data_IF_489980968645
#
_entry.id   IF_489980968645
#
_cell.length_a   1.000
_cell.length_b   1.000
_cell.length_c   1.000
_cell.angle_alpha   90.00
_cell.angle_beta   90.00
_cell.angle_gamma   90.00
#
_symmetry.space_group_name_H-M   'P 1'
#
loop_
_entity.id
_entity.type
_entity.pdbx_description
1 polymer ?
#
# COMPACT_ATOMS: atom_id res chain seq x y z
N UNK A 1 16.16 50.12 4.75
CA UNK A 1 16.85 49.39 3.74
C UNK A 1 15.44 48.72 2.79
N UNK A 2 15.48 48.98 1.42
CA UNK A 2 14.54 48.04 0.67
C UNK A 2 13.53 46.76 0.85
N UNK A 3 12.57 46.56 1.25
CA UNK A 3 12.16 45.15 1.36
C UNK A 3 11.85 44.54 -0.13
N UNK A 4 12.05 43.42 -0.18
CA UNK A 4 12.17 42.41 -1.15
C UNK A 4 11.68 41.38 -0.74
N UNK A 5 10.00 41.39 -1.81
CA UNK A 5 9.33 40.44 -1.96
C UNK A 5 9.50 39.19 -2.74
N UNK A 6 9.53 38.07 -2.65
CA UNK A 6 9.49 36.79 -3.56
C UNK A 6 8.23 36.32 -3.71
N UNK A 7 8.03 36.15 -5.02
CA UNK A 7 6.73 35.41 -5.63
C UNK A 7 7.54 33.72 -6.06
N UNK A 8 7.18 32.87 -5.68
CA UNK A 8 7.66 31.73 -5.93
C UNK A 8 6.44 30.85 -6.65
N UNK A 9 6.18 30.93 -7.93
CA UNK A 9 5.06 29.76 -8.87
C UNK A 9 5.43 28.55 -9.54
N UNK A 10 4.53 27.28 -9.51
CA UNK A 10 4.76 26.40 -10.23
C UNK A 10 4.40 26.81 -11.57
N UNK A 11 5.08 26.27 -12.41
CA UNK A 11 4.89 26.18 -13.69
C UNK A 11 4.58 25.35 -14.31
N UNK A 12 5.35 23.92 -14.15
CA UNK A 12 5.81 22.99 -14.82
C UNK A 12 6.67 21.60 -14.05
N UNK A 13 6.56 20.75 -14.78
CA UNK A 13 7.67 19.56 -14.67
C UNK A 13 8.47 19.48 -15.80
N UNK A 14 10.01 19.36 -15.06
CA UNK A 14 10.96 18.88 -16.13
C UNK A 14 11.00 17.14 -15.95
N UNK A 15 10.87 16.84 -17.32
CA UNK A 15 11.02 15.47 -17.69
C UNK A 15 12.14 14.72 -17.66
N UNK A 16 13.23 15.28 -17.54
CA UNK A 16 14.43 15.00 -17.68
C UNK A 16 15.23 13.97 -16.48
N UNK A 17 15.54 12.98 -16.00
CA UNK A 17 15.91 12.14 -15.19
C UNK A 17 16.74 13.58 -14.16
N UNK A 18 16.78 13.03 -12.52
CA UNK A 18 17.13 13.63 -11.67
C UNK A 18 16.41 15.49 -11.60
N UNK A 19 15.36 15.33 -12.32
CA UNK A 19 14.83 16.87 -12.12
C UNK A 19 13.00 16.84 -11.97
N UNK A 20 12.52 17.52 -11.44
CA UNK A 20 11.29 17.47 -11.07
C UNK A 20 10.19 19.03 -11.26
N UNK A 21 9.90 19.73 -10.10
CA UNK A 21 9.25 20.63 -10.40
C UNK A 21 10.14 21.84 -11.07
N UNK A 22 9.01 22.42 -11.89
CA UNK A 22 9.73 24.16 -12.56
C UNK A 22 8.88 25.04 -11.75
N UNK A 23 9.31 25.84 -11.06
CA UNK A 23 9.09 26.69 -10.48
C UNK A 23 9.43 28.74 -11.31
N UNK A 24 8.48 29.25 -11.65
CA UNK A 24 9.07 30.60 -11.61
C UNK A 24 9.36 31.64 -10.33
N UNK A 25 10.28 31.91 -10.15
CA UNK A 25 10.90 32.78 -9.04
C UNK A 25 10.80 34.40 -9.57
N UNK A 26 9.86 35.18 -9.18
CA UNK A 26 9.62 36.96 -9.44
C UNK A 26 10.38 37.53 -7.95
N UNK A 27 11.40 38.34 -8.05
CA UNK A 27 11.66 39.09 -6.97
C UNK A 27 11.35 40.66 -7.33
N UNK A 28 10.62 41.17 -6.62
CA UNK A 28 10.16 42.52 -6.37
C UNK A 28 10.76 43.77 -5.31
N UNK A 29 10.99 44.89 -5.58
CA UNK A 29 11.75 45.93 -4.78
C UNK A 29 10.51 47.16 -5.23
N UNK A 30 9.91 47.73 -4.33
CA UNK A 30 9.28 48.99 -4.28
C UNK A 30 8.70 48.58 -5.14
N UNK A 31 7.77 47.45 -5.03
CA UNK A 31 6.75 47.10 -6.66
C UNK A 31 7.57 46.83 -8.00
N UNK A 32 8.36 47.28 -8.06
CA UNK A 32 9.40 46.50 -9.49
C UNK A 32 10.10 45.31 -9.48
N UNK A 33 9.43 44.65 -10.52
CA UNK A 33 10.27 43.51 -10.36
C UNK A 33 11.44 43.87 -10.78
N UNK A 34 12.36 43.04 -10.24
CA UNK A 34 14.15 43.44 -10.10
C UNK A 34 14.56 41.69 -10.21
N UNK A 35 13.72 40.93 -10.62
CA UNK A 35 14.30 39.51 -10.89
C UNK A 35 13.18 38.71 -11.41
N UNK A 36 13.42 37.90 -12.79
CA UNK A 36 12.57 36.98 -12.91
C UNK A 36 14.12 35.51 -13.62
N UNK A 37 13.43 34.54 -12.49
CA UNK A 37 14.49 33.25 -12.77
C UNK A 37 13.38 32.03 -12.80
N UNK A 38 14.18 31.25 -13.57
CA UNK A 38 13.40 29.97 -13.65
C UNK A 38 14.70 28.87 -12.73
N UNK A 39 13.87 28.13 -11.80
CA UNK A 39 14.42 27.29 -10.66
C UNK A 39 13.86 25.70 -11.01
N UNK A 40 15.03 24.81 -11.51
CA UNK A 40 13.87 23.51 -11.75
C UNK A 40 14.55 22.32 -10.33
N UNK A 41 13.82 22.06 -9.56
CA UNK A 41 13.85 21.38 -8.43
C UNK A 41 14.59 20.16 -8.86
N UNK A 42 15.66 19.61 -8.18
CA UNK A 42 15.81 18.34 -8.05
C UNK A 42 14.99 17.23 -7.37
N UNK A 43 14.65 16.34 -8.21
CA UNK A 43 13.99 15.06 -7.58
C UNK A 43 14.93 13.98 -7.71
N UNK A 44 14.90 13.55 -5.80
CA UNK A 44 15.81 12.14 -6.27
C UNK A 44 15.09 10.98 -6.55
N UNK A 45 15.52 9.96 -7.05
CA UNK A 45 15.19 9.50 -7.57
C UNK A 45 14.57 8.29 -6.57
N UNK A 46 13.03 8.29 -6.92
CA UNK A 46 12.38 7.85 -5.54
C UNK A 46 11.72 5.97 -6.23
N UNK A 47 11.73 5.34 -5.47
CA UNK A 47 11.44 3.95 -5.08
C UNK A 47 10.00 3.93 -4.55
N UNK A 48 8.97 3.16 -4.99
CA UNK A 48 7.83 2.77 -4.06
C UNK A 48 7.28 1.38 -4.13
N UNK A 49 7.85 0.95 -2.50
CA UNK A 49 7.77 -0.47 -2.66
C UNK A 49 6.48 -0.86 -1.84
N UNK A 50 6.27 -1.67 -2.20
CA UNK A 50 4.98 -2.61 -2.22
C UNK A 50 4.58 -3.81 -1.37
N UNK A 51 4.52 -4.10 -0.15
CA UNK A 51 4.90 -5.30 0.54
C UNK A 51 3.85 -6.04 0.17
N UNK A 52 4.23 -7.02 0.41
CA UNK A 52 3.21 -8.51 0.26
C UNK A 52 2.60 -9.27 1.86
N UNK A 53 1.73 -9.62 2.36
CA UNK A 53 1.13 -10.33 3.57
C UNK A 53 2.13 -10.38 4.50
N UNK A 54 1.57 -9.77 5.77
CA UNK A 54 2.73 -10.02 6.99
C UNK A 54 2.39 -8.85 8.06
N UNK A 55 2.25 -7.94 7.22
CA UNK A 55 2.50 -6.66 8.45
C UNK A 55 0.83 -5.94 8.50
N UNK A 56 -0.22 -7.03 8.51
CA UNK A 56 -1.51 -6.75 8.33
C UNK A 56 -1.45 -6.18 9.95
N UNK A 57 -2.58 -5.54 10.21
CA UNK A 57 -2.46 -5.00 11.72
C UNK A 57 -3.86 -4.69 11.86
N UNK A 58 -4.92 -5.07 13.03
CA UNK A 58 -6.37 -4.35 13.24
C UNK A 58 -6.24 -3.03 13.63
N UNK A 59 -6.87 -2.57 12.90
CA UNK A 59 -6.89 -0.62 12.78
C UNK A 59 -6.01 -0.52 11.80
N UNK A 60 -5.62 -0.79 10.69
CA UNK A 60 -4.11 -0.62 9.95
C UNK A 60 -5.34 0.23 8.91
N UNK A 61 -4.25 1.58 8.03
CA UNK A 61 -5.12 2.36 7.56
C UNK A 61 -6.04 2.98 8.23
N UNK A 62 -6.97 3.12 9.52
CA UNK A 62 -7.64 3.62 9.94
C UNK A 62 -7.39 4.99 10.14
N UNK A 63 -6.17 5.75 11.05
CA UNK A 63 -5.77 6.77 11.14
C UNK A 63 -5.76 7.52 9.61
N UNK A 64 -4.74 7.26 8.76
CA UNK A 64 -4.97 7.98 7.69
C UNK A 64 -6.54 8.23 6.98
N UNK A 65 -7.21 7.29 7.14
CA UNK A 65 -8.81 7.42 6.72
C UNK A 65 -9.37 8.53 7.35
N UNK A 66 -8.94 8.51 8.62
CA UNK A 66 -9.25 10.12 9.63
C UNK A 66 -9.40 11.68 8.90
N UNK A 67 -8.05 11.33 8.52
CA UNK A 67 -7.20 12.60 8.59
C UNK A 67 -7.61 12.91 6.86
N UNK A 68 -7.69 12.30 6.25
CA UNK A 68 -7.57 12.27 4.39
C UNK A 68 -8.89 12.01 4.12
N UNK A 69 -9.73 12.82 3.25
CA UNK A 69 -10.75 12.65 2.68
C UNK A 69 -10.24 11.80 1.60
N UNK A 70 -9.33 12.20 0.94
CA UNK A 70 -9.11 11.09 -0.36
C UNK A 70 -9.00 9.23 -0.05
N UNK A 71 -8.35 9.08 1.56
CA UNK A 71 -8.00 7.93 2.07
C UNK A 71 -9.09 7.11 2.53
N UNK A 72 -10.29 8.33 3.15
CA UNK A 72 -11.38 8.00 3.54
C UNK A 72 -12.45 7.64 2.59
N UNK A 73 -12.26 8.26 1.28
CA UNK A 73 -13.41 7.77 -0.35
C UNK A 73 -12.88 6.30 -0.54
N UNK A 74 -11.61 6.19 -0.80
CA UNK A 74 -10.83 4.98 -0.78
C UNK A 74 -11.44 3.71 -0.14
N UNK A 75 -11.48 4.21 1.03
CA UNK A 75 -12.41 2.89 2.07
C UNK A 75 -13.46 3.03 1.59
N UNK A 76 -14.39 3.99 1.95
CA UNK A 76 -15.73 3.69 1.99
C UNK A 76 -16.16 2.91 0.16
N UNK A 77 -15.29 3.60 -0.69
CA UNK A 77 -15.57 2.39 -1.99
C UNK A 77 -15.20 1.23 -2.05
N UNK A 78 -14.53 1.01 -1.11
CA UNK A 78 -13.82 -0.14 -1.05
C UNK A 78 -15.00 -1.77 -0.04
N UNK A 79 -15.38 -0.86 0.84
CA UNK A 79 -16.52 -1.61 2.12
C UNK A 79 -17.54 -1.49 1.13
N UNK A 80 -18.23 -0.57 0.57
CA UNK A 80 -19.70 -0.48 -0.33
C UNK A 80 -19.26 -2.04 -1.34
N UNK A 81 -17.98 -1.69 -2.35
CA UNK A 81 -17.88 -3.05 -3.46
C UNK A 81 -17.99 -4.30 -2.70
N UNK A 82 -16.89 -4.46 -1.77
CA UNK A 82 -16.65 -5.77 -0.69
C UNK A 82 -18.04 -6.36 -0.06
N UNK A 83 -18.79 -5.33 0.37
CA UNK A 83 -20.20 -5.74 1.14
C UNK A 83 -21.14 -6.12 -0.37
N UNK A 84 -21.15 -5.62 -1.48
CA UNK A 84 -21.83 -5.47 -2.51
C UNK A 84 -22.01 -6.89 -3.21
N UNK A 85 -20.64 -7.75 -3.80
CA UNK A 85 -20.26 -8.39 -4.47
C UNK A 85 -19.57 -9.25 -4.02
N UNK A 86 -18.75 -9.46 -2.59
CA UNK A 86 -18.51 -10.38 -2.20
C UNK A 86 -18.97 -10.24 -0.62
N UNK A 87 -19.88 -9.90 -0.26
CA UNK A 87 -20.70 -10.48 1.12
C UNK A 87 -20.02 -9.86 2.34
N UNK A 88 -18.82 -9.21 2.52
CA UNK A 88 -18.17 -9.40 3.73
C UNK A 88 -18.43 -7.59 3.71
N UNK A 89 -17.73 -6.93 4.85
CA UNK A 89 -17.80 -5.65 5.30
C UNK A 89 -15.81 -5.76 5.55
N UNK A 90 -14.61 -5.28 4.25
CA UNK A 90 -14.00 -4.51 4.92
C UNK A 90 -13.36 -3.68 5.74
N UNK A 91 -14.09 -3.14 6.33
CA UNK A 91 -13.92 -1.90 6.98
C UNK A 91 -14.33 -2.48 8.84
N UNK A 92 -15.16 -3.26 8.96
CA UNK A 92 -15.49 -4.20 9.85
C UNK A 92 -14.30 -5.10 10.19
N UNK A 93 -13.48 -6.14 8.99
CA UNK A 93 -12.55 -6.90 9.30
C UNK A 93 -11.47 -6.08 9.63
N UNK A 94 -11.10 -4.99 9.29
CA UNK A 94 -9.67 -4.48 9.67
C UNK A 94 -9.91 -3.37 10.75
N UNK A 95 -11.01 -3.18 11.19
CA UNK A 95 -11.25 -2.47 12.35
C UNK A 95 -11.40 -3.53 14.09
N UNK A 96 -12.21 -4.61 13.72
CA UNK A 96 -13.19 -5.30 14.62
C UNK A 96 -11.98 -6.48 14.47
N UNK A 97 -11.48 -6.79 13.87
CA UNK A 97 -11.10 -8.59 13.19
C UNK A 97 -11.63 -9.55 14.13
N UNK A 98 -12.95 -9.72 13.80
CA UNK A 98 -13.18 -10.67 14.75
C UNK A 98 -12.96 -11.80 14.24
N UNK A 99 -13.23 -12.73 15.01
CA UNK A 99 -12.17 -14.41 15.11
C UNK A 99 -13.11 -15.17 14.09
N UNK A 100 -14.84 -14.86 14.07
CA UNK A 100 -15.74 -15.70 12.49
C UNK A 100 -15.63 -14.39 11.97
N UNK A 101 -16.47 -14.95 10.60
CA UNK A 101 -17.12 -14.01 9.67
C UNK A 101 -17.63 -15.01 8.62
N UNK A 102 -19.09 -14.72 8.20
CA UNK A 102 -19.86 -15.68 7.54
C UNK A 102 -20.10 -15.17 6.18
N UNK A 103 -19.29 -15.50 5.20
CA UNK A 103 -19.42 -15.13 3.51
C UNK A 103 -20.20 -15.60 2.66
N UNK A 104 -21.77 -15.12 2.44
CA UNK A 104 -22.16 -15.94 1.42
C UNK A 104 -22.22 -17.36 1.83
N UNK A 105 -22.85 -17.60 3.47
CA UNK A 105 -23.29 -18.95 3.62
C UNK A 105 -21.99 -20.02 4.13
N UNK A 106 -20.63 -19.26 3.99
CA UNK A 106 -19.72 -20.10 4.18
C UNK A 106 -19.15 -19.35 5.50
N UNK A 107 -18.53 -20.04 6.70
CA UNK A 107 -18.09 -19.59 7.67
C UNK A 107 -16.46 -19.42 7.66
N UNK A 108 -15.88 -18.77 8.52
CA UNK A 108 -14.47 -18.79 8.34
C UNK A 108 -14.09 -18.03 9.19
N UNK A 109 -13.55 -18.95 10.04
CA UNK A 109 -12.89 -18.52 11.29
C UNK A 109 -11.11 -18.77 11.58
N UNK A 110 -10.27 -17.95 12.86
CA UNK A 110 -9.13 -17.56 12.65
C UNK A 110 -8.76 -17.23 14.25
N UNK A 111 -7.85 -17.86 15.13
CA UNK A 111 -7.43 -17.64 16.24
C UNK A 111 -7.50 -16.26 16.64
N UNK A 112 -6.38 -15.57 15.87
CA UNK A 112 -5.73 -14.08 15.98
C UNK A 112 -6.90 -13.50 14.89
N UNK A 113 -8.00 -13.53 14.90
CA UNK A 113 -8.96 -12.70 13.68
C UNK A 113 -8.90 -13.21 12.37
N UNK A 114 -10.57 -12.72 11.93
CA UNK A 114 -10.04 -13.34 10.41
C UNK A 114 -9.54 -12.20 9.53
N UNK A 115 -8.88 -11.28 9.52
CA UNK A 115 -8.16 -10.23 8.92
C UNK A 115 -6.63 -11.27 8.76
N UNK A 116 -6.16 -11.97 9.38
CA UNK A 116 -5.46 -13.24 9.00
C UNK A 116 -5.37 -14.19 8.22
N UNK A 117 -6.63 -14.50 8.03
CA UNK A 117 -6.91 -15.27 6.55
C UNK A 117 -6.63 -14.74 5.37
N UNK A 118 -5.86 -15.34 4.33
CA UNK A 118 -5.13 -14.22 3.49
C UNK A 118 -5.99 -14.15 2.20
N UNK A 119 -7.41 -14.25 2.01
CA UNK A 119 -8.22 -13.70 1.17
C UNK A 119 -8.65 -12.26 1.99
N UNK A 120 -8.84 -12.17 3.16
CA UNK A 120 -9.26 -10.81 3.78
C UNK A 120 -8.15 -9.76 4.07
N UNK A 121 -6.57 -10.62 4.60
CA UNK A 121 -5.41 -10.04 4.56
C UNK A 121 -5.30 -9.37 2.89
N UNK A 122 -5.41 -9.62 1.84
CA UNK A 122 -5.12 -9.32 0.46
C UNK A 122 -5.69 -8.19 0.00
N UNK A 123 -7.61 -8.28 0.59
CA UNK A 123 -8.11 -6.63 0.51
C UNK A 123 -8.16 -6.20 1.36
N UNK A 124 -7.85 -6.26 2.50
CA UNK A 124 -7.42 -5.01 3.36
C UNK A 124 -5.92 -4.32 2.56
N UNK A 125 -5.22 -4.96 2.67
CA UNK A 125 -3.45 -4.47 1.83
C UNK A 125 -3.82 -3.94 0.47
N UNK A 126 -4.41 -4.24 0.00
CA UNK A 126 -5.27 -3.30 -1.79
C UNK A 126 -5.70 -2.13 -1.43
N UNK A 127 -6.57 -2.38 -0.44
CA UNK A 127 -7.49 -0.72 0.32
C UNK A 127 -6.19 -0.26 0.84
N UNK A 128 -5.38 -0.88 1.85
CA UNK A 128 -4.60 0.39 2.29
C UNK A 128 -3.24 0.92 0.95
N UNK A 129 -2.96 0.07 0.27
CA UNK A 129 -2.15 0.63 -0.54
C UNK A 129 -2.76 1.73 -1.07
N UNK A 130 -3.88 1.58 -2.09
CA UNK A 130 -4.56 2.70 -2.70
C UNK A 130 -4.87 3.58 -1.89
N UNK A 131 -5.48 3.84 -0.78
CA UNK A 131 -5.75 4.77 0.55
C UNK A 131 -4.54 5.49 0.36
N UNK A 132 -3.08 4.91 0.68
CA UNK A 132 -2.30 5.84 1.01
C UNK A 132 -1.63 6.18 -0.32
N UNK A 133 -1.40 5.80 -1.54
CA UNK A 133 -0.76 6.59 -2.20
C UNK A 133 -2.16 7.44 -2.59
N UNK A 134 -3.67 7.62 -3.05
CA UNK A 134 -4.26 8.58 -2.89
C UNK A 134 -4.37 9.57 -1.30
N UNK A 135 -3.90 9.48 -0.68
CA UNK A 135 -3.42 10.40 0.53
C UNK A 135 -2.07 10.88 -0.10
N UNK A 136 -1.17 10.49 -0.81
CA UNK A 136 0.39 11.11 -1.07
C UNK A 136 -0.21 11.95 -1.69
N UNK A 137 -1.16 11.68 -3.11
CA UNK A 137 -1.48 12.45 -3.80
C UNK A 137 -2.26 13.72 -4.05
N UNK A 138 -3.23 14.21 -2.33
CA UNK A 138 -4.40 14.63 -2.08
C UNK A 138 -3.03 16.00 -1.71
N UNK A 139 -1.87 15.19 -0.59
CA UNK A 139 -0.66 15.51 -0.41
C UNK A 139 0.12 16.39 -1.62
N UNK A 140 0.16 16.29 -2.69
CA UNK A 140 0.59 16.56 -3.53
C UNK A 140 2.59 16.00 -3.23
N UNK A 141 2.86 15.04 -2.16
CA UNK A 141 3.70 14.50 -2.10
C UNK A 141 4.10 13.45 -2.76
N UNK A 142 2.83 12.35 -3.86
CA UNK A 142 3.27 11.69 -4.61
C UNK A 142 4.61 12.19 -6.20
N UNK A 143 5.22 11.21 -6.16
CA UNK A 143 6.42 11.74 -7.08
C UNK A 143 6.10 10.36 -8.36
N UNK A 144 5.74 10.90 -9.41
CA UNK A 144 4.82 10.68 -10.61
C UNK A 144 5.64 9.71 -11.35
N UNK A 145 7.07 10.00 -11.12
CA UNK A 145 7.73 9.23 -12.36
C UNK A 145 8.48 8.64 -11.04
N UNK A 146 8.74 7.97 -9.67
CA UNK A 146 8.80 7.29 -9.06
C UNK A 146 9.13 5.69 -9.79
N UNK A 147 10.10 4.97 -9.59
CA UNK A 147 10.19 3.08 -9.85
C UNK A 147 9.20 2.81 -8.82
N UNK A 148 8.49 1.79 -9.29
CA UNK A 148 7.62 0.94 -8.30
C UNK A 148 7.68 -0.65 -8.12
N UNK A 149 7.76 -1.48 -7.40
CA UNK A 149 7.70 -2.75 -7.61
C UNK A 149 6.37 -2.88 -6.07
N UNK A 150 6.45 -4.46 -6.32
CA UNK A 150 5.79 -5.08 -5.18
C UNK A 150 5.80 -6.48 -5.27
N UNK A 151 6.15 -7.06 -3.71
CA UNK A 151 5.83 -8.66 -3.69
C UNK A 151 4.67 -9.04 -3.57
N UNK A 152 4.12 -10.31 -4.16
CA UNK A 152 3.25 -11.32 -4.03
C UNK A 152 2.01 -10.18 -3.98
N UNK A 153 0.97 -10.40 -3.04
CA UNK A 153 -0.03 -9.48 -3.30
C UNK A 153 0.15 -7.67 -3.19
N UNK A 154 1.37 -7.40 -2.73
CA UNK A 154 2.06 -6.15 -3.51
C UNK A 154 2.19 -5.94 -4.76
N UNK A 155 2.63 -6.60 -5.80
CA UNK A 155 2.22 -6.57 -7.02
C UNK A 155 1.03 -5.97 -7.17
N UNK A 156 0.04 -6.14 -6.86
CA UNK A 156 -1.37 -5.57 -7.49
C UNK A 156 -1.88 -4.97 -7.14
N UNK A 157 -1.24 -4.00 -5.81
CA UNK A 157 -1.17 -3.15 -5.08
C UNK A 157 -0.82 -1.63 -5.84
N UNK A 158 0.52 -1.97 -6.51
CA UNK A 158 1.34 -1.44 -7.09
C UNK A 158 0.63 -0.85 -8.64
N UNK A 159 0.41 -1.83 -9.28
CA UNK A 159 -0.71 -1.88 -10.52
C UNK A 159 -2.03 -0.81 -10.10
N UNK A 160 -2.46 -1.30 -9.17
CA UNK A 160 -3.82 -0.62 -8.79
C UNK A 160 -3.26 1.20 -8.46
N UNK A 161 -2.28 1.06 -7.23
CA UNK A 161 -2.63 2.08 -6.69
C UNK A 161 -1.74 3.11 -7.09
N UNK A 162 -0.50 2.77 -7.80
CA UNK A 162 0.67 3.84 -8.12
C UNK A 162 0.33 3.48 -9.99
N UNK A 163 0.51 2.82 -10.82
CA UNK A 163 0.01 2.62 -12.27
C UNK A 163 -1.56 2.75 -12.55
N UNK A 164 -1.96 2.65 -11.49
CA UNK A 164 -3.66 2.68 -11.91
C UNK A 164 -3.65 2.20 -13.42
N UNK A 165 -3.45 1.01 -13.69
CA UNK A 165 -3.87 -0.34 -14.43
C UNK A 165 -4.88 -0.78 -14.02
N UNK A 166 -5.39 -0.88 -12.45
CA UNK A 166 -6.48 -1.84 -12.04
C UNK A 166 -7.27 -0.85 -11.50
N UNK A 167 -8.76 -0.69 -11.89
CA UNK A 167 -9.15 -0.27 -10.92
C UNK A 167 -9.47 -0.97 -9.34
N UNK A 168 -9.97 0.31 -8.34
CA UNK A 168 -9.99 -0.38 -7.21
C UNK A 168 -11.07 -1.94 -6.68
N UNK A 169 -11.82 -1.25 -7.07
CA UNK A 169 -13.14 -2.47 -7.53
C UNK A 169 -12.22 -4.19 -7.91
N UNK A 170 -11.63 -3.74 -9.06
CA UNK A 170 -10.85 -4.71 -10.08
C UNK A 170 -9.97 -5.94 -9.35
N UNK A 171 -9.17 -4.68 -8.29
CA UNK A 171 -8.04 -4.98 -7.27
C UNK A 171 -8.39 -5.94 -6.75
N UNK A 172 -8.94 -5.37 -5.99
CA UNK A 172 -10.03 -6.09 -4.66
C UNK A 172 -10.71 -7.31 -5.14
N UNK A 173 -11.44 -7.67 -5.92
CA UNK A 173 -11.99 -9.05 -6.79
C UNK A 173 -10.93 -9.80 -6.72
N UNK A 174 -9.77 -9.53 -7.33
CA UNK A 174 -8.51 -10.51 -7.90
C UNK A 174 -7.92 -10.79 -7.06
N UNK A 175 -7.88 -10.22 -5.71
CA UNK A 175 -6.32 -10.50 -4.68
C UNK A 175 -7.63 -11.03 -3.84
N UNK A 176 -9.05 -11.11 -3.48
CA UNK A 176 -9.72 -11.99 -2.98
C UNK A 176 -10.03 -13.05 -3.11
N UNK A 177 -10.21 -13.39 -4.57
CA UNK A 177 -10.50 -14.81 -5.20
C UNK A 177 -8.86 -15.58 -5.16
N UNK A 178 -7.90 -14.81 -5.45
CA UNK A 178 -6.64 -15.30 -4.94
C UNK A 178 -6.28 -15.71 -3.54
N UNK A 179 -6.22 -14.84 -2.92
CA UNK A 179 -6.82 -15.43 -1.29
C UNK A 179 -7.39 -16.68 -1.30
N UNK A 180 -8.49 -16.38 -1.43
CA UNK A 180 -9.89 -17.88 -1.09
C UNK A 180 -9.23 -18.85 -1.85
N UNK A 181 -8.61 -18.62 -3.06
CA UNK A 181 -7.42 -20.09 -3.75
C UNK A 181 -6.87 -20.47 -2.65
N UNK A 182 -5.59 -19.32 -1.93
CA UNK A 182 -4.72 -20.03 -1.32
C UNK A 182 -4.94 -20.82 -0.16
N UNK A 183 -6.52 -19.87 -0.07
CA UNK A 183 -7.10 -20.30 1.99
C UNK A 183 -7.03 -21.72 1.58
N UNK A 184 -7.94 -22.44 0.57
CA UNK A 184 -8.45 -23.50 0.25
C UNK A 184 -8.06 -24.71 0.04
N UNK A 185 -6.67 -24.53 -0.58
CA UNK A 185 -5.30 -25.07 -0.82
C UNK A 185 -4.63 -25.56 0.32
N UNK A 186 -5.17 -25.25 1.58
CA UNK A 186 -4.53 -25.39 2.99
C UNK A 186 -5.43 -26.01 3.73
N UNK A 187 -5.12 -27.18 4.30
CA UNK A 187 -6.00 -28.01 5.58
C UNK A 187 -5.81 -27.30 6.70
N UNK A 188 -7.31 -27.12 7.33
CA UNK A 188 -7.62 -26.38 8.40
C UNK A 188 -8.21 -27.35 9.51
N UNK A 189 -8.43 -27.26 10.39
CA UNK A 189 -9.26 -28.07 11.61
C UNK A 189 -10.55 -26.89 11.61
N UNK A 190 -11.68 -27.30 12.77
CA UNK A 190 -12.75 -26.52 12.65
C UNK A 190 -12.54 -25.12 13.71
N UNK A 191 -11.48 -25.29 13.70
CA UNK A 191 -10.82 -23.50 14.58
C UNK A 191 -10.15 -22.84 13.91
N UNK A 192 -9.64 -23.19 12.42
CA UNK A 192 -8.98 -22.41 11.72
C UNK A 192 -7.57 -22.80 11.42
N UNK A 193 -7.04 -23.76 12.55
CA UNK A 193 -5.82 -24.11 12.67
C UNK A 193 -5.04 -24.78 11.66
N UNK A 194 -3.84 -24.54 10.99
CA UNK A 194 -3.23 -25.84 10.32
C UNK A 194 -2.01 -26.18 10.89
N UNK A 195 -1.55 -27.09 10.45
CA UNK A 195 -0.28 -27.83 10.81
C UNK A 195 0.53 -27.52 9.79
N UNK A 196 0.24 -26.71 8.70
CA UNK A 196 1.35 -26.38 7.70
C UNK A 196 1.90 -25.10 8.42
N UNK A 197 3.32 -24.16 7.80
CA UNK A 197 3.73 -22.83 8.58
C UNK A 197 4.14 -22.43 7.52
N UNK A 198 4.72 -21.34 7.15
CA UNK A 198 5.25 -20.54 6.47
C UNK A 198 6.53 -19.68 7.36
N UNK A 199 7.92 -19.76 6.84
CA UNK A 199 8.72 -18.58 7.71
C UNK A 199 9.74 -17.91 6.85
N UNK A 200 9.62 -16.63 7.24
CA UNK A 200 10.91 -15.95 6.36
C UNK A 200 12.04 -15.95 7.17
N UNK A 201 13.27 -16.50 6.87
CA UNK A 201 14.24 -16.39 7.51
C UNK A 201 15.71 -15.13 6.57
N UNK A 202 16.14 -14.90 7.47
CA UNK A 202 16.86 -13.48 7.32
C UNK A 202 18.76 -14.30 7.62
N UNK A 203 19.12 -15.11 6.44
CA UNK A 203 20.42 -15.78 6.63
C UNK A 203 21.08 -14.69 7.36
N UNK A 204 21.83 -13.74 6.72
CA UNK A 204 22.39 -12.43 7.06
C UNK A 204 22.82 -12.33 8.74
N UNK A 205 21.41 -12.32 9.12
CA UNK A 205 21.53 -11.89 10.33
C UNK A 205 21.74 -12.97 11.39
N UNK A 206 21.48 -14.13 10.99
CA UNK A 206 22.22 -15.22 11.54
C UNK A 206 24.16 -15.86 11.32
N UNK A 207 24.29 -15.05 10.78
CA UNK A 207 25.66 -15.66 9.57
C UNK A 207 25.96 -16.17 9.04
N UNK A 208 24.64 -16.39 8.60
CA UNK A 208 24.64 -17.52 7.17
C UNK A 208 24.90 -17.13 5.99
N UNK A 209 25.51 -18.03 5.02
CA UNK A 209 25.36 -17.17 3.79
C UNK A 209 25.01 -18.47 2.55
N UNK A 210 25.22 -17.92 1.54
CA UNK A 210 24.31 -18.82 0.18
C UNK A 210 25.42 -20.55 0.34
N UNK A 211 26.21 -20.59 1.03
CA UNK A 211 26.85 -21.86 1.03
C UNK A 211 26.35 -23.09 2.25
N UNK A 212 26.19 -22.22 3.22
CA UNK A 212 25.50 -23.00 4.47
C UNK A 212 24.25 -22.75 4.72
N UNK A 213 23.32 -21.79 4.21
CA UNK A 213 21.99 -21.68 4.99
C UNK A 213 21.17 -22.80 4.54
N UNK A 214 21.27 -23.75 3.70
CA UNK A 214 20.59 -25.02 2.87
C UNK A 214 20.97 -25.87 3.88
N UNK A 215 21.60 -26.20 4.63
CA UNK A 215 22.22 -27.16 5.30
C UNK A 215 21.68 -26.92 6.77
N UNK A 216 21.68 -25.73 6.84
CA UNK A 216 21.34 -25.09 8.53
C UNK A 216 19.73 -25.32 8.31
N UNK A 217 18.85 -25.17 7.36
CA UNK A 217 17.73 -25.15 7.08
C UNK A 217 16.80 -26.81 7.41
N UNK A 218 18.04 -27.54 6.33
CA UNK A 218 17.33 -28.69 6.44
C UNK A 218 17.62 -29.73 8.05
N UNK A 219 18.31 -29.26 8.59
CA UNK A 219 18.90 -29.22 10.22
C UNK A 219 17.80 -28.94 11.20
N UNK A 220 16.60 -28.36 10.34
CA UNK A 220 15.81 -28.00 11.35
C UNK A 220 14.45 -28.45 11.18
N UNK A 221 14.33 -28.85 10.08
CA UNK A 221 13.37 -29.38 9.10
C UNK A 221 13.22 -30.96 9.17
N UNK A 222 14.19 -31.70 9.87
CA UNK A 222 14.54 -33.09 9.75
C UNK A 222 14.08 -33.26 11.47
#
# INVERSE_FOLDING_TARGET
>A
GSEVEFVVERTGIDTRPGRGEVREVTATVDGQVVLVATATLAAPDTFYAFPGQGIQSQGMGMEARSKSPAAKDVWARADRHTRNKLGFSVLEIVRNNPQEVVVRGEKFTHPKGVLFLTQFTQVAMACLGVAQVAQMREAHALNQRAYFAGHSVGEYNALAAYAAVLSLENVIEIVYQRGLTMHRLVERDEHGVSNYGLAALRPHKMGLNADNVFDYVQSIAA
#
